data_IF_000737318325
#
_entry.id   IF_000737318325
#
_cell.length_a   1.000
_cell.length_b   1.000
_cell.length_c   1.000
_cell.angle_alpha   90.00
_cell.angle_beta   90.00
_cell.angle_gamma   90.00
#
_symmetry.space_group_name_H-M   'P 1'
#
loop_
_entity.id
_entity.type
_entity.pdbx_description
1 polymer ?
#
# COMPACT_ATOMS: atom_id res chain seq x y z
N UNK A 1 -2.73 15.47 -6.19
CA UNK A 1 -4.14 14.61 -7.31
C UNK A 1 -2.43 13.84 -7.93
N UNK A 2 -2.43 12.26 -8.48
CA UNK A 2 -1.75 11.58 -8.91
C UNK A 2 -2.46 11.79 -10.99
N UNK A 3 -1.30 11.53 -11.35
CA UNK A 3 -1.86 11.42 -13.06
C UNK A 3 -2.92 10.63 -13.28
N UNK A 4 -3.03 9.87 -12.48
CA UNK A 4 -4.46 8.97 -12.96
C UNK A 4 -5.87 9.66 -13.08
N UNK A 5 -5.46 10.57 -11.42
CA UNK A 5 -6.74 11.33 -11.04
C UNK A 5 -7.22 12.24 -12.01
N UNK A 6 -6.15 13.53 -12.75
CA UNK A 6 -6.96 13.87 -14.04
C UNK A 6 -7.16 13.19 -15.39
N UNK A 7 -7.19 12.19 -15.40
CA UNK A 7 -7.00 11.32 -16.71
C UNK A 7 -8.67 10.52 -16.47
N UNK A 8 -9.08 10.06 -15.42
CA UNK A 8 -10.60 9.25 -15.11
C UNK A 8 -11.19 10.12 -15.62
N UNK A 9 -11.71 11.66 -15.30
CA UNK A 9 -12.85 11.85 -16.18
C UNK A 9 -12.90 11.98 -17.95
N UNK A 10 -11.85 11.73 -18.24
CA UNK A 10 -11.96 11.94 -19.64
C UNK A 10 -11.65 10.41 -20.48
N UNK A 11 -11.63 9.36 -19.60
CA UNK A 11 -11.98 7.87 -19.95
C UNK A 11 -13.57 7.87 -20.02
N UNK A 12 -13.52 7.62 -21.39
CA UNK A 12 -15.04 7.12 -21.67
C UNK A 12 -16.00 5.48 -21.70
N UNK A 13 -14.66 4.97 -21.66
CA UNK A 13 -14.55 3.48 -22.00
C UNK A 13 -14.53 3.05 -20.08
N UNK A 14 -16.00 2.38 -19.87
CA UNK A 14 -16.11 1.47 -18.49
C UNK A 14 -15.23 0.94 -18.05
N UNK A 15 -14.88 0.14 -18.67
CA UNK A 15 -14.17 -1.13 -18.18
C UNK A 15 -12.45 -0.90 -18.19
N UNK A 16 -12.31 0.46 -18.73
CA UNK A 16 -11.08 1.15 -18.32
C UNK A 16 -10.64 2.00 -17.74
N UNK A 17 -11.99 2.50 -16.98
CA UNK A 17 -12.26 3.35 -15.94
C UNK A 17 -12.35 3.08 -14.21
N UNK A 18 -12.89 1.58 -14.63
CA UNK A 18 -12.95 0.44 -13.42
C UNK A 18 -11.30 0.32 -13.14
N UNK A 19 -10.65 -0.73 -14.48
CA UNK A 19 -9.45 -0.49 -13.97
C UNK A 19 -8.36 0.62 -13.11
N UNK A 20 -8.84 1.65 -14.02
CA UNK A 20 -7.72 2.54 -12.89
C UNK A 20 -8.08 3.48 -11.93
N UNK A 21 -9.90 3.12 -11.46
CA UNK A 21 -10.30 3.40 -10.15
C UNK A 21 -9.53 2.54 -9.08
N UNK A 22 -8.89 0.85 -9.61
CA UNK A 22 -8.82 0.05 -8.94
C UNK A 22 -7.27 0.21 -8.78
N UNK A 23 -6.47 0.80 -10.03
CA UNK A 23 -5.42 0.98 -9.54
C UNK A 23 -5.40 2.19 -8.58
N UNK A 24 -5.81 3.80 -8.62
CA UNK A 24 -5.68 4.60 -8.11
C UNK A 24 -5.91 4.21 -6.26
N UNK A 25 -7.24 3.48 -6.38
CA UNK A 25 -7.55 2.92 -5.23
C UNK A 25 -6.35 2.65 -4.15
N UNK A 26 -5.52 1.32 -4.99
CA UNK A 26 -4.51 0.69 -4.49
C UNK A 26 -3.31 1.68 -4.32
N UNK A 27 -2.94 2.57 -5.08
CA UNK A 27 -1.82 3.50 -4.81
C UNK A 27 -2.18 4.59 -3.34
N UNK A 28 -3.58 4.97 -3.22
CA UNK A 28 -3.71 5.58 -2.12
C UNK A 28 -3.55 4.29 -1.11
N UNK A 29 -3.86 3.43 -0.64
CA UNK A 29 -3.51 2.22 0.48
C UNK A 29 -2.66 1.96 0.37
N UNK A 30 -1.55 1.73 -0.50
CA UNK A 30 -0.13 1.36 -0.60
C UNK A 30 0.75 3.03 0.12
N UNK A 31 0.36 4.12 -0.61
CA UNK A 31 1.07 5.33 0.18
C UNK A 31 0.68 5.36 1.72
N UNK A 32 -0.67 4.86 2.38
CA UNK A 32 -1.06 5.15 3.21
C UNK A 32 0.04 4.21 4.44
N UNK A 33 -0.12 3.31 4.22
CA UNK A 33 0.60 1.60 4.48
C UNK A 33 1.64 2.26 4.76
N UNK A 34 2.53 2.87 3.74
CA UNK A 34 4.18 3.31 3.73
C UNK A 34 4.37 4.74 4.45
N UNK A 35 3.10 5.21 5.01
CA UNK A 35 3.64 6.63 6.51
C UNK A 35 3.34 5.75 7.04
N UNK A 36 2.07 4.99 7.55
CA UNK A 36 2.28 4.42 9.03
C UNK A 36 3.40 3.65 9.55
N UNK A 37 4.19 2.88 8.19
CA UNK A 37 5.27 1.87 8.88
C UNK A 37 6.68 3.49 9.05
N UNK A 38 6.67 4.74 8.10
CA UNK A 38 7.34 5.50 8.82
C UNK A 38 6.91 6.23 9.69
N UNK A 39 5.56 6.06 10.06
CA UNK A 39 5.44 6.26 11.57
C UNK A 39 5.91 5.87 12.59
N UNK A 40 5.78 4.62 12.27
CA UNK A 40 6.46 3.46 13.09
C UNK A 40 7.39 3.48 13.58
N UNK A 41 8.52 3.59 12.20
CA UNK A 41 10.18 3.76 12.18
C UNK A 41 10.39 5.06 13.12
N UNK A 42 9.84 5.54 12.71
CA UNK A 42 10.04 7.12 13.30
C UNK A 42 9.95 7.06 14.62
N UNK A 43 8.71 6.73 15.45
CA UNK A 43 8.56 6.38 16.77
C UNK A 43 9.21 5.25 17.50
N UNK A 44 10.23 4.75 16.82
CA UNK A 44 10.52 3.18 16.87
C UNK A 44 12.15 3.41 17.28
N UNK A 45 12.79 4.60 17.76
CA UNK A 45 13.73 4.97 18.27
C UNK A 45 13.67 4.33 19.52
N UNK A 46 12.87 3.65 20.10
CA UNK A 46 12.69 2.91 21.43
C UNK A 46 12.56 1.36 21.09
N UNK A 47 12.65 0.90 20.02
CA UNK A 47 12.36 -1.08 19.63
C UNK A 47 13.05 -1.00 18.52
N UNK A 48 13.55 -2.13 18.74
CA UNK A 48 14.76 -3.13 17.56
C UNK A 48 14.17 -3.08 16.90
N UNK A 49 15.08 -3.25 15.09
CA UNK A 49 14.49 -3.18 14.19
C UNK A 49 14.45 -4.57 13.70
N UNK A 50 14.68 -5.47 14.61
CA UNK A 50 14.64 -6.70 14.77
C UNK A 50 12.64 -6.67 15.28
N UNK A 51 12.22 -6.67 16.26
CA UNK A 51 11.21 -6.16 17.19
C UNK A 51 9.80 -6.06 15.76
N UNK A 52 10.69 -4.90 14.80
CA UNK A 52 9.66 -4.23 14.11
C UNK A 52 9.14 -4.88 12.89
N UNK A 53 10.47 -5.52 12.44
CA UNK A 53 10.35 -6.64 11.22
C UNK A 53 9.46 -7.98 11.84
N UNK A 54 9.47 -8.48 12.37
CA UNK A 54 8.63 -9.37 13.68
C UNK A 54 6.62 -9.07 13.21
N UNK A 55 6.52 -7.51 13.86
CA UNK A 55 5.31 -7.24 13.97
C UNK A 55 4.88 -6.92 12.58
N UNK A 56 5.72 -6.46 11.78
CA UNK A 56 5.18 -6.04 10.52
C UNK A 56 5.07 -7.50 9.88
N UNK A 57 5.72 -8.70 9.60
CA UNK A 57 5.52 -9.67 8.74
C UNK A 57 4.68 -10.42 9.58
N UNK A 58 4.29 -10.37 10.16
CA UNK A 58 3.02 -11.64 11.67
C UNK A 58 2.41 -10.87 11.09
N UNK A 59 1.59 -9.74 10.55
CA UNK A 59 0.36 -8.93 10.41
C UNK A 59 0.18 -8.75 8.52
N UNK A 60 1.10 -9.55 8.01
CA UNK A 60 1.11 -8.94 6.11
C UNK A 60 0.59 -10.14 6.23
N UNK A 61 -1.43 -10.29 4.87
CA UNK A 61 -2.16 -11.53 4.80
C UNK A 61 -1.43 -12.53 3.46
N UNK A 62 -0.32 -12.13 3.08
CA UNK A 62 0.43 -13.22 2.13
C UNK A 62 1.64 -12.81 2.51
N UNK A 63 1.91 -14.02 3.75
CA UNK A 63 2.95 -15.32 3.89
C UNK A 63 3.21 -15.84 2.49
N UNK A 64 3.94 -15.65 1.70
CA UNK A 64 4.37 -16.64 0.71
C UNK A 64 4.04 -18.16 1.50
N UNK A 65 3.12 -18.45 0.77
CA UNK A 65 2.93 -20.16 1.48
C UNK A 65 4.70 -20.77 1.52
N UNK A 66 4.83 -21.07 2.63
CA UNK A 66 6.05 -22.30 2.56
C UNK A 66 5.28 -23.52 2.57
N UNK A 67 5.69 -23.69 1.14
CA UNK A 67 4.74 -25.24 0.19
C UNK A 67 5.52 -25.12 -0.99
N UNK A 68 6.50 -26.03 -1.40
CA UNK A 68 7.12 -26.55 -2.75
C UNK A 68 5.95 -26.87 -3.61
#
# INVERSE_FOLDING_TARGET
>A
MGKIGSVLPQVENEKVRMLLEAILADERRHHLLLKRVLELLVRGETVTGEDLWDLLWKNVPYHGAPGG
#
